data_IF_094479080853
#
_entry.id   IF_094479080853
#
_cell.length_a   1.000
_cell.length_b   1.000
_cell.length_c   1.000
_cell.angle_alpha   90.00
_cell.angle_beta   90.00
_cell.angle_gamma   90.00
#
_symmetry.space_group_name_H-M   'P 1'
#
loop_
_entity.id
_entity.type
_entity.pdbx_description
1 polymer ?
#
# COMPACT_ATOMS: atom_id res chain seq x y z
N UNK A 1 11.15 14.68 -15.14
CA UNK A 1 11.34 13.19 -14.91
C UNK A 1 10.56 12.48 -16.00
N UNK A 2 8.94 12.16 -15.67
CA UNK A 2 8.13 11.41 -17.00
C UNK A 2 8.58 11.92 -18.48
N UNK A 3 8.78 13.33 -18.46
CA UNK A 3 9.61 14.24 -20.38
C UNK A 3 10.87 13.56 -20.55
N UNK A 4 11.42 13.50 -19.43
CA UNK A 4 12.85 12.89 -19.78
C UNK A 4 12.78 11.62 -19.84
N UNK A 5 12.03 10.95 -19.34
CA UNK A 5 12.12 9.38 -19.66
C UNK A 5 11.75 9.32 -21.23
N UNK A 6 10.60 10.12 -21.43
CA UNK A 6 9.52 9.95 -22.99
C UNK A 6 10.99 9.99 -23.76
N UNK A 7 11.22 11.18 -23.84
CA UNK A 7 12.99 11.56 -24.31
C UNK A 7 13.92 10.35 -25.07
N UNK A 8 14.21 9.89 -23.62
CA UNK A 8 15.27 8.85 -23.79
C UNK A 8 14.54 7.62 -24.12
N UNK A 9 13.10 7.13 -24.22
CA UNK A 9 12.64 6.45 -24.82
C UNK A 9 12.56 6.48 -26.12
N UNK A 10 12.14 7.69 -26.78
CA UNK A 10 12.09 8.17 -28.37
C UNK A 10 13.08 7.57 -28.81
N UNK A 11 14.69 8.18 -28.20
CA UNK A 11 15.91 8.19 -28.75
C UNK A 11 16.29 6.64 -28.44
N UNK A 12 16.16 5.74 -28.02
CA UNK A 12 16.34 4.08 -27.49
C UNK A 12 15.67 3.74 -28.95
N UNK A 13 14.35 4.13 -29.41
CA UNK A 13 13.74 3.58 -30.35
C UNK A 13 14.24 4.03 -31.46
N UNK A 14 14.52 4.99 -31.56
CA UNK A 14 15.59 5.50 -32.99
C UNK A 14 16.48 5.17 -33.09
N UNK A 15 17.36 4.70 -31.96
CA UNK A 15 18.95 3.94 -32.53
C UNK A 15 18.78 2.32 -32.59
N UNK A 16 17.07 1.92 -32.07
CA UNK A 16 16.91 0.36 -32.32
C UNK A 16 16.53 0.35 -33.86
N UNK A 17 16.03 1.39 -34.47
CA UNK A 17 15.45 1.66 -35.89
C UNK A 17 16.55 1.91 -36.72
N UNK A 18 17.51 2.69 -36.66
CA UNK A 18 18.87 2.83 -37.25
C UNK A 18 19.55 1.42 -37.15
N UNK A 19 19.86 0.84 -36.07
CA UNK A 19 20.55 -0.43 -36.11
C UNK A 19 19.45 -1.47 -36.81
N UNK A 20 18.83 -1.60 -36.91
CA UNK A 20 17.91 -2.99 -37.49
C UNK A 20 18.08 -2.59 -39.38
N UNK A 21 18.30 -1.36 -40.09
CA UNK A 21 18.20 -1.30 -40.97
C UNK A 21 19.70 -1.50 -41.69
N UNK A 22 20.28 -1.53 -40.75
CA UNK A 22 22.31 -1.99 -40.95
C UNK A 22 22.25 -3.50 -40.66
N UNK A 23 21.19 -4.06 -39.91
CA UNK A 23 21.32 -5.51 -40.08
C UNK A 23 20.74 -6.39 -41.22
N UNK A 24 19.47 -6.07 -42.01
CA UNK A 24 19.65 -6.50 -43.21
C UNK A 24 20.67 -7.37 -44.20
N UNK A 25 22.16 -7.02 -43.69
CA UNK A 25 22.73 -7.14 -44.65
C UNK A 25 24.08 -8.79 -44.02
N UNK A 26 23.63 -9.32 -43.09
CA UNK A 26 24.05 -10.55 -42.82
C UNK A 26 23.20 -11.95 -41.85
N UNK A 27 22.81 -12.54 -42.60
CA UNK A 27 22.08 -13.89 -42.03
C UNK A 27 22.53 -14.20 -41.22
N UNK A 28 23.71 -14.76 -41.23
CA UNK A 28 24.12 -15.68 -40.49
C UNK A 28 24.90 -15.48 -39.08
N UNK A 29 25.06 -14.47 -38.45
CA UNK A 29 25.59 -14.20 -37.18
C UNK A 29 23.73 -13.49 -36.67
N UNK A 30 23.21 -13.25 -37.26
CA UNK A 30 21.80 -12.42 -36.51
C UNK A 30 20.86 -13.35 -35.76
N UNK A 31 21.50 -14.64 -36.23
CA UNK A 31 20.05 -15.60 -35.36
C UNK A 31 20.53 -16.10 -34.21
N UNK A 32 21.79 -15.99 -33.62
CA UNK A 32 22.88 -16.12 -32.35
C UNK A 32 22.57 -14.20 -31.10
N UNK A 33 22.60 -13.62 -32.30
CA UNK A 33 22.82 -12.09 -31.64
C UNK A 33 21.19 -11.55 -31.12
N UNK A 34 19.76 -12.26 -31.75
CA UNK A 34 18.73 -12.17 -31.57
C UNK A 34 18.23 -13.05 -30.54
N UNK A 35 18.76 -14.10 -29.96
CA UNK A 35 18.30 -14.40 -28.84
C UNK A 35 19.10 -13.88 -27.40
N UNK A 36 20.12 -13.58 -27.55
CA UNK A 36 20.90 -12.61 -26.68
C UNK A 36 20.20 -11.20 -26.43
N UNK A 37 19.78 -10.64 -27.24
CA UNK A 37 19.27 -9.47 -27.23
C UNK A 37 17.60 -9.64 -26.34
N UNK A 38 16.72 -11.36 -26.79
CA UNK A 38 15.44 -11.05 -26.27
C UNK A 38 15.85 -11.69 -24.62
N UNK A 39 16.90 -12.45 -24.32
CA UNK A 39 17.19 -12.54 -22.49
C UNK A 39 17.17 -11.41 -22.50
N UNK A 40 17.96 -10.27 -22.79
CA UNK A 40 18.66 -8.60 -22.43
C UNK A 40 17.22 -7.82 -22.64
N UNK A 41 16.62 -8.04 -23.23
CA UNK A 41 15.23 -7.00 -23.04
C UNK A 41 14.06 -7.79 -22.00
N UNK A 42 14.03 -9.26 -21.84
CA UNK A 42 13.05 -9.70 -20.84
C UNK A 42 13.36 -9.15 -19.52
N UNK A 43 15.08 -8.77 -19.53
CA UNK A 43 15.31 -8.33 -18.03
C UNK A 43 14.95 -6.64 -17.79
N UNK A 44 15.59 -6.19 -18.81
CA UNK A 44 15.26 -4.73 -18.79
C UNK A 44 14.05 -3.97 -18.58
N UNK A 45 13.28 -4.90 -19.52
CA UNK A 45 11.83 -4.31 -19.32
C UNK A 45 10.95 -4.67 -18.10
N UNK A 46 11.08 -5.45 -17.06
CA UNK A 46 10.58 -5.51 -15.86
C UNK A 46 11.02 -4.38 -15.09
N UNK A 47 12.69 -4.42 -15.23
CA UNK A 47 13.44 -3.31 -14.68
C UNK A 47 12.50 -1.88 -14.57
N UNK A 48 12.66 -1.66 -16.15
CA UNK A 48 11.85 -0.38 -15.88
C UNK A 48 10.66 -0.05 -15.92
N UNK A 49 9.68 -1.21 -16.26
CA UNK A 49 8.23 -1.31 -15.44
C UNK A 49 8.58 -0.98 -13.55
N UNK A 50 9.07 -1.50 -13.47
CA UNK A 50 9.20 -2.22 -11.96
C UNK A 50 9.65 0.06 -10.99
N UNK A 51 11.14 0.65 -11.69
CA UNK A 51 11.17 1.48 -11.89
C UNK A 51 10.40 3.03 -12.13
N UNK A 52 9.28 2.65 -13.19
CA UNK A 52 8.30 3.73 -13.24
C UNK A 52 7.17 3.08 -12.46
N UNK A 53 6.69 1.94 -11.87
CA UNK A 53 5.52 2.04 -10.83
C UNK A 53 6.43 1.91 -9.37
N UNK A 54 7.52 1.90 -9.03
CA UNK A 54 7.52 2.35 -7.93
C UNK A 54 7.35 3.73 -6.70
N UNK A 55 7.28 4.69 -7.58
CA UNK A 55 6.45 5.94 -7.27
C UNK A 55 4.99 5.94 -6.99
N UNK A 56 4.61 5.11 -7.16
CA UNK A 56 2.93 4.67 -7.40
C UNK A 56 2.81 3.78 -6.29
N UNK A 57 3.46 2.39 -6.37
CA UNK A 57 3.45 1.96 -5.29
C UNK A 57 3.65 2.51 -3.80
N UNK A 58 4.94 3.42 -3.58
CA UNK A 58 5.38 4.28 -2.67
C UNK A 58 4.11 4.77 -2.43
N UNK A 59 2.85 5.66 -3.10
CA UNK A 59 2.36 6.39 -2.99
C UNK A 59 1.03 5.53 -1.75
N UNK A 60 0.76 4.30 -2.79
CA UNK A 60 -0.44 3.23 -2.68
C UNK A 60 0.12 2.65 -0.73
N UNK A 61 1.36 2.59 -0.31
CA UNK A 61 1.77 2.64 0.82
C UNK A 61 1.75 3.44 1.55
N UNK A 62 1.68 4.87 1.12
CA UNK A 62 1.46 6.01 1.96
C UNK A 62 0.52 6.21 2.36
N UNK A 63 -0.60 5.81 1.62
CA UNK A 63 -2.06 5.93 1.77
C UNK A 63 -2.22 4.91 2.92
N UNK A 64 -1.96 3.99 2.94
CA UNK A 64 -2.16 2.83 3.42
C UNK A 64 -2.80 1.72 3.01
N UNK A 65 -3.17 1.86 1.81
CA UNK A 65 -3.49 0.62 1.08
C UNK A 65 -3.43 -1.08 1.29
N UNK A 66 -2.31 -1.10 1.74
CA UNK A 66 -1.88 -2.16 2.37
C UNK A 66 -1.50 -2.25 3.65
N UNK A 67 -2.38 -1.47 4.47
CA UNK A 67 -2.19 -1.39 6.05
C UNK A 67 -3.40 -2.83 6.26
N UNK A 68 -2.78 -3.57 7.02
CA UNK A 68 -3.80 -4.48 7.19
C UNK A 68 -3.71 -4.31 9.17
N UNK A 69 -4.88 -4.60 9.24
CA UNK A 69 -4.48 -4.91 10.75
C UNK A 69 -5.65 -6.30 10.99
N UNK A 70 -5.44 -6.85 12.12
CA UNK A 70 -6.30 -8.38 12.05
C UNK A 70 -7.15 -7.07 13.53
N UNK A 71 -8.68 -8.54 13.32
CA UNK A 71 -9.91 -8.19 14.34
C UNK A 71 -8.88 -7.91 15.59
N UNK A 72 -8.04 -9.40 16.19
CA UNK A 72 -7.50 -9.48 17.39
C UNK A 72 -6.91 -8.24 17.96
N UNK A 73 -6.14 -7.58 16.65
CA UNK A 73 -5.18 -6.07 16.82
C UNK A 73 -6.25 -4.90 16.95
N UNK A 74 -7.25 -4.62 16.88
CA UNK A 74 -8.14 -4.14 16.77
C UNK A 74 -9.09 -3.85 17.72
N UNK A 75 -9.51 -5.29 18.44
CA UNK A 75 -10.11 -5.37 19.61
C UNK A 75 -9.58 -4.80 21.00
N UNK A 76 -8.05 -5.56 20.81
CA UNK A 76 -7.04 -5.23 21.78
C UNK A 76 -6.86 -3.99 21.60
N UNK A 77 -6.38 -3.15 20.69
CA UNK A 77 -6.01 -1.36 21.11
C UNK A 77 -7.57 -1.03 21.11
N UNK A 78 -8.76 -1.15 20.71
CA UNK A 78 -9.93 -0.86 21.71
C UNK A 78 -9.85 -0.96 22.90
N UNK A 79 -9.51 -2.14 23.23
CA UNK A 79 -9.75 -2.77 24.88
C UNK A 79 -8.27 -1.50 26.00
N UNK A 80 -7.44 -1.47 25.29
CA UNK A 80 -6.53 -0.72 25.84
C UNK A 80 -6.71 0.58 26.17
N UNK A 81 -7.65 1.23 24.75
CA UNK A 81 -8.05 2.49 25.21
C UNK A 81 -9.24 2.87 26.20
N UNK A 82 -9.87 1.76 26.16
CA UNK A 82 -10.91 1.57 26.95
C UNK A 82 -10.21 1.72 28.90
N UNK A 83 -9.33 1.20 28.93
CA UNK A 83 -8.35 0.97 29.95
C UNK A 83 -7.49 2.23 30.87
N UNK A 84 -7.09 3.24 29.42
CA UNK A 84 -6.52 4.17 29.44
C UNK A 84 -7.83 5.37 30.22
N UNK A 85 -9.04 5.17 30.17
CA UNK A 85 -10.08 5.52 30.46
C UNK A 85 -10.91 5.59 31.76
N UNK A 86 -10.18 4.20 32.12
CA UNK A 86 -10.77 3.90 33.31
C UNK A 86 -12.22 2.97 33.34
N UNK A 87 -12.44 2.61 32.46
CA UNK A 87 -13.50 1.65 31.69
C UNK A 87 -13.13 -0.38 32.10
N UNK A 88 -13.86 -0.63 32.12
CA UNK A 88 -13.96 -2.20 32.28
C UNK A 88 -14.79 -2.83 31.85
N UNK A 89 -15.51 -2.28 31.27
CA UNK A 89 -16.66 -3.53 30.37
C UNK A 89 -15.26 -3.98 29.38
N UNK A 90 -16.41 -4.92 28.82
CA UNK A 90 -16.27 -5.89 27.58
C UNK A 90 -16.63 -5.04 26.09
N UNK A 91 -15.87 -5.13 25.09
CA UNK A 91 -15.68 -4.61 24.00
C UNK A 91 -16.22 -5.87 22.95
N UNK A 92 -17.45 -5.61 21.98
CA UNK A 92 -17.49 -6.39 21.18
C UNK A 92 -17.15 -5.96 19.70
N UNK A 93 -16.44 -6.52 18.93
CA UNK A 93 -15.94 -5.61 17.39
C UNK A 93 -17.71 -6.73 16.36
N UNK A 94 -18.72 -5.96 16.30
CA UNK A 94 -19.18 -5.89 15.44
C UNK A 94 -18.57 -5.84 13.53
N UNK A 95 -17.98 -4.83 13.82
CA UNK A 95 -17.76 -4.75 11.89
C UNK A 95 -16.28 -3.81 12.09
N UNK A 96 -15.21 -3.28 11.09
CA UNK A 96 -14.62 -2.86 10.67
C UNK A 96 -14.11 -2.42 9.37
N UNK A 97 -14.17 -1.35 8.93
CA UNK A 97 -13.96 -1.23 7.56
C UNK A 97 -12.79 -0.23 7.74
N UNK A 98 -11.97 -0.03 6.13
CA UNK A 98 -10.86 0.73 5.89
C UNK A 98 -11.52 2.18 5.76
N UNK A 99 -10.68 2.74 6.61
CA UNK A 99 -10.96 4.69 6.40
C UNK A 99 -9.54 5.00 5.03
N UNK A 100 -11.02 5.46 4.20
CA UNK A 100 -10.25 5.83 2.91
C UNK A 100 -9.74 7.10 3.11
N UNK A 101 -10.67 7.92 3.87
CA UNK A 101 -10.42 9.40 4.14
C UNK A 101 -9.53 10.36 4.64
N UNK A 102 -8.71 9.21 5.46
CA UNK A 102 -7.04 8.95 6.53
C UNK A 102 -6.29 8.01 6.23
N UNK A 103 -5.03 8.93 6.38
CA UNK A 103 -3.96 8.03 6.36
C UNK A 103 -3.64 6.99 6.64
N UNK A 104 -3.98 5.56 6.02
CA UNK A 104 -3.98 4.49 6.76
C UNK A 104 -4.73 3.94 8.07
N UNK A 105 -5.95 3.88 8.20
CA UNK A 105 -6.54 3.61 9.21
C UNK A 105 -7.99 3.05 9.07
N UNK A 106 -8.35 2.17 10.04
CA UNK A 106 -9.75 1.39 10.53
C UNK A 106 -10.70 2.37 11.32
N UNK A 107 -12.07 2.60 10.51
CA UNK A 107 -12.97 2.40 11.35
C UNK A 107 -13.54 1.14 12.11
N UNK A 108 -13.88 1.16 13.94
CA UNK A 108 -14.20 -0.11 14.54
C UNK A 108 -15.72 0.24 15.02
N UNK A 109 -16.40 -0.79 14.33
CA UNK A 109 -17.81 -0.33 15.10
C UNK A 109 -17.82 -1.63 15.92
N UNK A 110 -18.56 -1.29 17.37
CA UNK A 110 -18.93 -2.82 18.16
C UNK A 110 -19.69 -2.03 19.00
N UNK A 111 -20.43 -2.78 19.97
CA UNK A 111 -20.77 -2.57 21.28
C UNK A 111 -19.72 -2.88 22.96
N UNK A 112 -19.96 -1.98 23.46
CA UNK A 112 -19.33 -1.82 24.71
C UNK A 112 -20.58 -2.62 25.64
N UNK A 113 -20.24 -3.05 26.93
CA UNK A 113 -20.54 -3.74 27.73
C UNK A 113 -20.47 -3.72 29.12
N UNK A 114 -20.94 -2.92 29.90
CA UNK A 114 -20.44 -3.05 31.58
C UNK A 114 -21.59 -3.37 32.35
N UNK A 115 -20.60 -4.36 33.53
CA UNK A 115 -22.44 -4.42 34.90
C UNK A 115 -21.80 -3.02 35.85
N UNK A 116 -22.40 -2.00 35.88
CA UNK A 116 -22.42 -1.02 36.71
C UNK A 116 -23.88 -1.36 38.22
N UNK A 117 -23.43 -1.34 39.20
CA UNK A 117 -24.26 -1.92 40.27
C UNK A 117 -25.62 -2.79 39.91
N UNK A 118 -24.95 -3.92 39.39
CA UNK A 118 -25.65 -5.20 39.23
C UNK A 118 -26.53 -4.57 37.70
N UNK A 119 -26.73 -3.80 37.27
CA UNK A 119 -27.35 -3.41 35.69
C UNK A 119 -25.97 -3.19 34.85
N UNK A 120 -26.70 -4.02 33.87
CA UNK A 120 -25.80 -3.90 32.22
C UNK A 120 -25.95 -2.90 31.45
N UNK A 121 -25.24 -2.15 31.66
CA UNK A 121 -25.05 -0.98 30.53
C UNK A 121 -24.74 -1.16 28.93
N UNK A 122 -25.53 -1.53 27.77
CA UNK A 122 -24.28 -1.56 26.34
C UNK A 122 -24.93 -0.08 25.90
N UNK A 123 -23.44 -0.17 25.42
CA UNK A 123 -23.51 1.23 24.20
C UNK A 123 -23.24 1.01 22.24
N UNK A 124 -23.71 1.25 22.08
CA UNK A 124 -23.18 0.89 20.64
C UNK A 124 -21.85 2.31 20.15
N UNK A 125 -20.88 1.60 20.25
CA UNK A 125 -19.49 2.58 20.28
C UNK A 125 -18.91 3.01 18.65
N UNK A 126 -18.10 3.63 18.09
CA UNK A 126 -17.41 4.28 16.81
C UNK A 126 -15.70 4.42 17.11
N UNK A 127 -14.66 3.67 16.88
CA UNK A 127 -13.53 4.05 17.14
C UNK A 127 -13.02 4.16 15.60
N UNK A 128 -12.16 5.22 15.65
CA UNK A 128 -10.77 5.80 15.00
C UNK A 128 -9.63 4.94 15.22
N UNK A 129 -9.18 3.68 14.34
CA UNK A 129 -7.77 3.27 14.90
C UNK A 129 -6.74 3.90 13.58
N UNK A 130 -5.48 4.16 13.94
CA UNK A 130 -4.35 4.55 12.82
C UNK A 130 -3.72 3.44 12.90
N UNK A 131 -3.08 3.09 11.56
CA UNK A 131 -1.98 2.14 11.31
C UNK A 131 -0.80 2.75 10.94
N UNK A 132 -0.97 4.13 10.58
CA UNK A 132 0.54 5.09 10.16
C UNK A 132 -0.02 6.37 11.19
N UNK A 133 1.63 6.43 11.63
CA UNK A 133 1.74 7.81 11.81
C UNK A 133 1.07 9.40 11.06
N UNK A 134 0.03 9.55 11.48
CA UNK A 134 -0.85 10.56 10.82
C UNK A 134 0.11 11.81 10.79
N UNK A 135 0.82 12.56 9.82
CA UNK A 135 1.77 13.54 10.07
C UNK A 135 1.38 14.50 10.00
N UNK A 136 -0.16 14.98 10.13
CA UNK A 136 -0.86 16.05 9.88
C UNK A 136 -1.54 16.21 11.26
N UNK A 137 -1.43 15.35 12.04
CA UNK A 137 -2.27 15.81 13.55
C UNK A 137 -0.64 14.71 14.26
N UNK A 138 -0.47 15.33 15.59
CA UNK A 138 0.33 14.82 16.65
C UNK A 138 0.18 14.00 17.77
N UNK A 139 -1.16 13.02 16.94
CA UNK A 139 -1.62 11.74 17.33
C UNK A 139 -0.52 10.77 16.74
N UNK A 140 0.67 9.82 18.10
CA UNK A 140 1.43 8.96 17.60
C UNK A 140 0.22 7.78 16.86
N UNK A 141 0.40 5.98 16.96
CA UNK A 141 -0.08 5.46 16.92
C UNK A 141 -0.98 5.57 18.17
N UNK A 142 -2.24 5.78 18.16
CA UNK A 142 -3.06 5.62 19.41
C UNK A 142 -3.46 4.24 19.46
N UNK A 143 -2.94 4.03 20.87
CA UNK A 143 -3.92 2.67 22.06
C UNK A 143 -4.55 2.76 22.23
#
# INVERSE_FOLDING_TARGET
>A
MVLLVLVLLGLLILILKRKQKTAKKSEGKAKKRNWLLIGCLSIVIPMVIFTVFSPIFSLMDMWGLFAHASRTELEQAVHRSYQNYGLTGQFELEKYEKNYTSVGGFIIHGTYSENIAGKTYQAKTRFKYYTRFSKSETYGKTD
#
